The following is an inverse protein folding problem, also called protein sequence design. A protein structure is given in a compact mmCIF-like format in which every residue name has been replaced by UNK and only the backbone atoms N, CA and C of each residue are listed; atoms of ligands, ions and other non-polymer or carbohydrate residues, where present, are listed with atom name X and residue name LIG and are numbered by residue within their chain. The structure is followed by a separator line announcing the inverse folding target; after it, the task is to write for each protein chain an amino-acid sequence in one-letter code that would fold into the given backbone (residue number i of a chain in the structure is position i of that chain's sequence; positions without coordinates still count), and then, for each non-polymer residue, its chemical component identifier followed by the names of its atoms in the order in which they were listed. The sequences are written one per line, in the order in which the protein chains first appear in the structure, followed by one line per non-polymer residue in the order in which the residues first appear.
data_IF_901123642984
#
_entry.id   IF_901123642984
#
_cell.length_a   1.000
_cell.length_b   1.000
_cell.length_c   1.000
_cell.angle_alpha   90.00
_cell.angle_beta   90.00
_cell.angle_gamma   90.00
#
_symmetry.space_group_name_H-M   'P 1'
#
loop_
_entity.id
_entity.type
_entity.pdbx_description
1 polymer ?
#
# COMPACT_ATOMS: atom_id res chain seq x y z
N UNK A 1 17.02 -7.60 1.85
CA UNK A 1 15.70 -8.79 1.06
C UNK A 1 14.96 -7.88 0.45
N UNK A 2 14.35 -8.36 -0.22
CA UNK A 2 12.81 -7.77 -1.19
C UNK A 2 12.12 -8.60 -0.91
N UNK A 3 10.62 -8.10 -1.19
CA UNK A 3 9.60 -8.28 -1.04
C UNK A 3 8.48 -8.22 -2.47
N UNK A 4 8.50 -9.19 -3.17
CA UNK A 4 7.71 -8.46 -4.49
C UNK A 4 6.31 -9.21 -4.82
N UNK A 5 5.14 -8.46 -3.86
CA UNK A 5 4.03 -9.18 -4.14
C UNK A 5 2.92 -8.36 -5.27
N UNK A 6 2.52 -9.67 -6.13
CA UNK A 6 1.59 -9.72 -7.39
C UNK A 6 0.27 -9.53 -7.23
N UNK A 7 -0.60 -9.14 -7.12
CA UNK A 7 -1.91 -8.79 -7.14
C UNK A 7 -2.62 -9.02 -8.27
N UNK A 8 -3.20 -9.74 -8.92
CA UNK A 8 -3.81 -9.76 -10.06
C UNK A 8 -5.49 -8.37 -9.79
N UNK A 9 -5.87 -8.88 -9.13
CA UNK A 9 -6.94 -7.80 -8.81
C UNK A 9 -6.41 -7.00 -7.40
N UNK A 10 -6.37 -5.34 -7.27
CA UNK A 10 -6.24 -4.83 -5.80
C UNK A 10 -7.28 -3.76 -5.67
N UNK A 11 -8.16 -3.86 -4.73
CA UNK A 11 -9.26 -2.77 -4.19
C UNK A 11 -8.19 -1.43 -3.17
N UNK A 12 -7.98 0.11 -3.86
CA UNK A 12 -6.73 0.91 -3.45
C UNK A 12 -7.21 0.94 -2.12
N UNK A 13 -9.24 1.68 -1.86
CA UNK A 13 -9.32 2.22 -0.34
C UNK A 13 -9.55 1.46 0.46
N UNK A 14 -10.01 0.01 0.10
CA UNK A 14 -10.70 -1.24 1.23
C UNK A 14 -9.28 -1.99 1.94
N UNK A 15 -8.31 -2.43 0.98
CA UNK A 15 -7.38 -2.96 1.16
C UNK A 15 -5.74 -2.98 0.49
N UNK A 16 -5.33 -1.62 0.29
CA UNK A 16 -4.43 -1.20 -0.62
C UNK A 16 -3.53 -1.15 0.69
N UNK A 17 -3.63 0.26 1.10
CA UNK A 17 -2.93 0.15 2.57
C UNK A 17 -2.60 -1.21 3.30
N UNK A 18 -3.83 -1.41 3.91
CA UNK A 18 -3.57 -2.52 5.15
C UNK A 18 -2.75 -4.17 4.18
N UNK A 19 -3.04 -4.29 3.26
CA UNK A 19 -1.91 -5.31 2.53
C UNK A 19 -0.54 -4.86 2.37
N UNK A 20 -0.57 -3.59 2.12
CA UNK A 20 0.99 -2.84 2.27
C UNK A 20 2.13 -3.17 3.45
N UNK A 21 1.04 -2.29 4.71
CA UNK A 21 1.83 -2.54 5.92
C UNK A 21 1.66 -4.02 6.52
N UNK A 22 0.42 -4.59 6.08
CA UNK A 22 1.02 -6.19 6.53
C UNK A 22 2.34 -7.20 5.89
N UNK A 23 2.38 -6.29 4.43
CA UNK A 23 3.57 -7.08 3.69
C UNK A 23 4.92 -6.44 4.71
N UNK A 24 4.79 -5.05 4.58
CA UNK A 24 6.16 -4.70 5.17
C UNK A 24 6.38 -5.45 6.54
N UNK A 25 5.54 -5.45 7.72
CA UNK A 25 5.55 -6.26 8.83
C UNK A 25 5.93 -7.61 8.74
N UNK A 26 5.35 -8.43 7.62
CA UNK A 26 5.42 -9.96 7.50
C UNK A 26 7.35 -10.02 7.15
N UNK A 27 7.78 -8.81 6.03
CA UNK A 27 9.06 -9.19 5.56
C UNK A 27 10.18 -8.54 6.56
N UNK A 28 10.08 -7.76 7.44
CA UNK A 28 11.03 -7.30 8.69
C UNK A 28 10.68 -8.36 9.31
N UNK A 29 9.86 -9.22 9.77
CA UNK A 29 9.97 -10.58 10.23
C UNK A 29 10.79 -11.66 9.75
N UNK A 30 10.62 -11.86 8.17
CA UNK A 30 11.36 -12.15 7.50
C UNK A 30 12.56 -11.95 7.68
N UNK A 31 12.84 -11.13 7.21
CA UNK A 31 14.35 -10.20 7.51
C UNK A 31 14.91 -10.84 8.66
N UNK A 32 14.52 -10.64 9.81
CA UNK A 32 14.80 -11.02 11.09
C UNK A 32 15.13 -11.98 11.31
N UNK A 33 14.21 -13.05 11.33
CA UNK A 33 14.84 -14.37 11.17
C UNK A 33 16.02 -14.73 10.30
N UNK A 34 16.49 -14.37 8.90
CA UNK A 34 17.11 -14.54 8.30
C UNK A 34 18.33 -13.65 8.70
N UNK A 35 18.87 -13.18 9.66
CA UNK A 35 19.70 -12.23 10.07
C UNK A 35 20.07 -11.01 8.86
N UNK A 36 18.92 -10.92 7.74
CA UNK A 36 19.02 -9.58 7.23
C UNK A 36 18.09 -8.48 7.30
N UNK A 37 18.37 -7.48 6.76
CA UNK A 37 17.51 -6.52 6.23
C UNK A 37 16.44 -6.25 5.48
N UNK A 38 15.40 -5.91 5.59
CA UNK A 38 14.68 -5.55 4.90
C UNK A 38 14.64 -4.26 3.93
N UNK A 39 14.66 -4.55 2.50
CA UNK A 39 15.06 -3.18 1.89
C UNK A 39 13.96 -2.51 0.81
N UNK A 40 13.02 -3.45 0.67
CA UNK A 40 11.96 -3.06 -0.47
C UNK A 40 10.99 -4.16 -0.17
N UNK A 41 9.52 -3.57 -0.70
CA UNK A 41 8.57 -4.37 -0.65
C UNK A 41 7.80 -3.54 -2.04
N UNK A 42 7.71 -4.22 -3.01
CA UNK A 42 7.18 -3.96 -4.19
C UNK A 42 5.49 -4.59 -4.18
N UNK A 43 4.62 -3.70 -4.71
CA UNK A 43 3.19 -4.06 -4.61
C UNK A 43 2.98 -4.03 -5.75
N UNK A 44 2.60 -4.88 -6.69
CA UNK A 44 2.13 -4.44 -7.78
C UNK A 44 0.92 -4.69 -8.28
N UNK A 45 0.36 -4.23 -9.15
CA UNK A 45 -1.15 -4.61 -9.31
C UNK A 45 -1.49 -5.07 -10.90
N UNK A 46 -2.06 -5.99 -11.43
CA UNK A 46 -2.49 -6.06 -12.43
C UNK A 46 -3.71 -5.07 -12.77
N UNK A 47 -4.86 -5.07 -12.15
CA UNK A 47 -6.19 -4.15 -12.34
C UNK A 47 -6.32 -3.55 -10.69
N UNK A 48 -6.10 -2.23 -10.70
CA UNK A 48 -6.62 -1.41 -9.62
C UNK A 48 -7.69 -0.78 -9.80
N UNK A 49 -8.43 -1.60 -8.97
CA UNK A 49 -10.19 -0.97 -8.32
C UNK A 49 -9.75 0.37 -7.57
N UNK A 50 -10.46 1.05 -7.50
CA UNK A 50 -11.10 1.87 -6.70
C UNK A 50 -11.39 1.36 -5.19
N UNK A 51 -12.30 0.56 -5.51
CA UNK A 51 -13.14 -0.49 -3.82
C UNK A 51 -14.21 0.57 -3.72
N UNK A 52 -14.64 0.93 -2.69
CA UNK A 52 -16.22 1.08 -2.41
C UNK A 52 -15.96 2.46 -1.96
N UNK A 53 -14.79 3.39 -2.63
CA UNK A 53 -15.04 4.63 -2.10
C UNK A 53 -15.93 5.39 -2.89
N UNK A 54 -17.00 6.50 -2.70
CA UNK A 54 -17.43 7.13 -3.44
C UNK A 54 -16.75 8.66 -3.69
N UNK A 55 -17.52 9.61 -4.51
CA UNK A 55 -16.81 10.74 -5.18
C UNK A 55 -16.54 11.92 -3.96
N UNK A 56 -17.62 12.13 -2.88
CA UNK A 56 -17.56 12.93 -1.97
C UNK A 56 -16.60 12.45 -0.66
N UNK A 57 -16.56 11.29 0.07
CA UNK A 57 -15.80 10.40 0.69
C UNK A 57 -14.16 10.73 0.04
N UNK A 58 -13.90 10.56 -1.43
CA UNK A 58 -12.60 10.87 -1.86
C UNK A 58 -12.40 12.52 -1.80
N UNK A 59 -13.07 13.22 -1.84
CA UNK A 59 -13.27 14.90 -1.87
C UNK A 59 -12.53 15.06 -0.38
N UNK A 60 -13.32 14.93 0.57
CA UNK A 60 -13.02 15.19 1.82
C UNK A 60 -11.40 14.38 2.14
N UNK A 61 -11.15 13.38 1.65
CA UNK A 61 -10.20 13.07 2.32
C UNK A 61 -8.99 13.75 1.85
N UNK A 62 -8.92 13.92 0.45
CA UNK A 62 -7.92 15.01 -0.41
C UNK A 62 -7.87 16.53 0.56
N UNK A 63 -8.85 16.96 0.37
CA UNK A 63 -8.82 18.33 1.62
C UNK A 63 -8.34 17.78 2.46
N UNK A 64 -8.73 17.11 3.86
CA UNK A 64 -7.99 16.98 4.85
C UNK A 64 -6.96 16.78 4.93
N UNK A 65 -5.84 16.08 3.67
CA UNK A 65 -4.43 15.93 3.94
C UNK A 65 -3.85 16.69 2.81
N UNK A 66 -4.29 17.66 2.15
CA UNK A 66 -3.85 18.56 1.03
C UNK A 66 -2.43 19.33 0.95
N UNK A 67 -2.07 18.63 2.45
CA UNK A 67 -1.54 19.95 3.08
C UNK A 67 0.15 19.08 3.32
N UNK A 68 -0.06 17.96 3.19
CA UNK A 68 0.75 16.68 2.88
C UNK A 68 0.82 16.28 1.39
N UNK A 69 0.56 16.74 0.35
CA UNK A 69 0.56 16.24 -1.28
C UNK A 69 1.30 17.63 -1.44
N UNK A 70 2.86 17.71 -2.05
CA UNK A 70 3.32 18.30 -2.62
C UNK A 70 2.53 18.73 -4.27
N UNK A 71 2.99 19.92 -4.17
CA UNK A 71 1.89 20.74 -5.22
C UNK A 71 2.47 20.49 -6.40
N UNK A 72 2.23 19.72 -7.28
CA UNK A 72 2.72 19.41 -8.92
C UNK A 72 2.81 20.57 -9.57
#
# INVERSE_FOLDING_TARGET
MAINAIYAMQHLTNRGYGNYVGLRNLGNFMASEMGLELDEVNCIASVLELGKMNKTEARKFINKYRKYVEPD
#
